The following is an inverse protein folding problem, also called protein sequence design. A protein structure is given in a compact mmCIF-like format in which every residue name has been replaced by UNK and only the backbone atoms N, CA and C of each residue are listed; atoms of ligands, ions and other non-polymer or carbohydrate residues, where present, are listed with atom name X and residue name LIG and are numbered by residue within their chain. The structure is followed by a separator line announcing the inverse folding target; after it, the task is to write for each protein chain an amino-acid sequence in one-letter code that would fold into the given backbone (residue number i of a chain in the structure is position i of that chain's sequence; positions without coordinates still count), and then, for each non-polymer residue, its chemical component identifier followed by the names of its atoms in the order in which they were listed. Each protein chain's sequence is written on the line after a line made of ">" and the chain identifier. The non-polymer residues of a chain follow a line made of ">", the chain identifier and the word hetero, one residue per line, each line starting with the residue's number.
data_IF_506607510067
#
_entry.id   IF_506607510067
#
_cell.length_a   1.000
_cell.length_b   1.000
_cell.length_c   1.000
_cell.angle_alpha   90.00
_cell.angle_beta   90.00
_cell.angle_gamma   90.00
#
_symmetry.space_group_name_H-M   'P 1'
#
loop_
_entity.id
_entity.type
_entity.pdbx_description
1 polymer ?
#
# COMPACT_ATOMS: atom_id res chain seq x y z
N UNK A 1 2.92 -12.96 12.76
CA UNK A 1 3.23 -13.84 10.97
C UNK A 1 3.92 -12.69 10.26
N UNK A 2 4.97 -13.08 9.24
CA UNK A 2 5.54 -12.56 8.44
C UNK A 2 4.69 -12.40 6.54
N UNK A 3 4.27 -11.51 6.01
CA UNK A 3 3.60 -11.29 5.14
C UNK A 3 4.29 -10.62 4.07
N UNK A 4 4.73 -11.04 2.59
CA UNK A 4 5.16 -10.36 1.71
C UNK A 4 3.90 -9.81 0.79
N UNK A 5 3.34 -8.36 0.54
CA UNK A 5 2.50 -7.77 0.18
C UNK A 5 2.88 -7.33 -1.36
N UNK A 6 2.26 -7.60 -2.62
CA UNK A 6 2.27 -7.19 -3.99
C UNK A 6 1.00 -6.34 -4.10
N UNK A 7 1.68 -5.50 -4.35
CA UNK A 7 0.26 -4.93 -5.65
C UNK A 7 1.12 -4.02 -6.18
N UNK A 8 -0.10 -3.57 -7.33
CA UNK A 8 0.11 -3.23 -8.78
C UNK A 8 -1.32 -2.95 -9.54
N UNK A 9 -1.23 -1.84 -10.05
CA UNK A 9 -1.98 -1.25 -10.86
C UNK A 9 -1.46 -0.61 -12.18
N UNK A 10 -2.39 -0.31 -12.92
CA UNK A 10 -2.26 0.56 -14.21
C UNK A 10 -2.26 1.91 -14.34
N UNK A 11 -1.80 2.38 -15.57
CA UNK A 11 -1.91 3.69 -15.76
C UNK A 11 -2.85 4.64 -15.33
N UNK A 12 -3.94 4.43 -16.14
CA UNK A 12 -4.93 4.92 -16.19
C UNK A 12 -5.82 4.48 -14.30
N UNK A 13 -5.05 3.92 -13.58
CA UNK A 13 -5.93 3.84 -12.26
C UNK A 13 -4.87 4.63 -11.51
N UNK A 14 -3.53 5.16 -11.99
CA UNK A 14 -2.78 5.94 -11.12
C UNK A 14 -3.23 7.06 -10.61
N UNK A 15 -3.42 6.99 -8.92
CA UNK A 15 -3.99 8.36 -8.65
C UNK A 15 -2.87 9.76 -8.58
N UNK A 16 -1.70 9.36 -8.95
CA UNK A 16 -0.52 10.12 -9.65
C UNK A 16 -0.61 11.11 -10.76
N UNK A 17 -1.73 10.41 -11.90
CA UNK A 17 -2.05 10.63 -12.95
C UNK A 17 -3.09 11.56 -12.70
N UNK A 18 -3.59 11.60 -11.88
CA UNK A 18 -5.20 12.72 -11.74
C UNK A 18 -4.57 14.08 -12.06
N UNK A 19 -5.58 14.69 -12.60
CA UNK A 19 -5.10 16.02 -12.43
C UNK A 19 -4.70 17.17 -10.99
N UNK A 20 -5.80 16.74 -10.19
CA UNK A 20 -5.52 16.81 -9.05
C UNK A 20 -5.18 15.46 -7.66
N UNK A 21 -4.18 15.20 -7.67
CA UNK A 21 -3.31 14.45 -7.07
C UNK A 21 -3.31 14.60 -5.86
N UNK A 22 -4.00 13.49 -4.46
CA UNK A 22 -3.46 13.71 -3.50
C UNK A 22 -1.96 13.91 -2.76
N UNK A 23 -1.75 14.39 -2.00
CA UNK A 23 -0.79 14.39 -1.13
C UNK A 23 0.42 13.13 -1.14
N UNK A 24 1.71 12.89 -1.74
CA UNK A 24 1.82 11.86 -1.42
C UNK A 24 2.31 10.87 0.04
N UNK A 25 1.88 11.59 0.73
CA UNK A 25 2.33 11.25 2.15
C UNK A 25 1.04 10.86 2.56
N UNK A 26 -0.47 11.36 2.35
CA UNK A 26 -1.65 10.81 2.33
C UNK A 26 -1.77 9.47 1.23
N UNK A 27 -1.22 9.03 0.16
CA UNK A 27 -1.62 7.98 -0.94
C UNK A 27 -0.49 7.38 0.10
N UNK A 28 0.87 7.45 0.81
CA UNK A 28 1.27 6.36 1.03
C UNK A 28 0.99 6.14 2.95
N UNK A 29 0.25 6.85 3.28
CA UNK A 29 -0.19 6.63 4.80
C UNK A 29 0.25 5.12 5.70
N UNK A 30 -0.47 4.33 4.31
CA UNK A 30 -0.44 2.79 4.38
C UNK A 30 0.63 2.48 5.31
N UNK A 31 1.82 2.96 4.64
CA UNK A 31 3.37 2.76 5.26
C UNK A 31 3.53 2.67 6.89
N UNK A 32 2.81 3.64 7.30
CA UNK A 32 2.47 3.56 8.98
C UNK A 32 2.05 2.89 9.51
N UNK A 33 1.66 1.94 8.92
CA UNK A 33 0.74 0.98 9.47
C UNK A 33 -0.26 1.00 10.74
N UNK A 34 -0.66 0.14 11.75
CA UNK A 34 -2.00 0.57 12.87
C UNK A 34 -2.03 -0.22 13.77
N UNK A 35 -2.15 -0.22 14.69
CA UNK A 35 -2.08 -1.30 15.66
C UNK A 35 -2.25 -2.86 15.48
N UNK A 36 -2.86 -3.15 14.62
CA UNK A 36 -2.82 -4.76 14.19
C UNK A 36 -1.86 -5.49 13.40
N UNK A 37 -1.34 -4.26 12.23
CA UNK A 37 -0.25 -4.15 11.57
C UNK A 37 0.83 -3.23 11.26
N UNK A 38 1.81 -4.20 11.31
CA UNK A 38 3.13 -3.28 11.63
C UNK A 38 4.21 -3.31 10.05
N UNK A 39 4.29 -2.37 9.30
CA UNK A 39 4.96 -2.26 8.23
C UNK A 39 6.39 -2.86 8.34
N UNK A 40 7.17 -3.80 8.05
CA UNK A 40 8.44 -3.62 8.30
C UNK A 40 9.65 -3.04 7.03
N UNK A 41 8.80 -2.86 6.18
CA UNK A 41 9.47 -2.07 4.79
C UNK A 41 8.85 -1.92 3.61
N UNK A 42 8.79 -0.94 3.33
CA UNK A 42 7.95 -0.47 1.87
C UNK A 42 8.42 -0.24 0.65
N UNK A 43 8.32 -1.16 -0.80
CA UNK A 43 9.54 0.07 -2.36
C UNK A 43 8.00 -0.02 -2.87
N UNK A 44 8.56 0.57 -3.77
CA UNK A 44 7.91 1.11 -5.13
C UNK A 44 8.92 0.75 -6.22
N UNK A 45 8.44 0.45 -7.35
CA UNK A 45 8.45 0.41 -8.66
C UNK A 45 7.67 1.33 -9.37
N UNK A 46 7.85 2.39 -9.34
CA UNK A 46 6.85 3.72 -10.43
C UNK A 46 6.92 3.17 -11.36
N UNK A 47 7.66 2.55 -12.61
CA UNK A 47 8.03 2.35 -13.71
C UNK A 47 6.90 1.11 -13.79
N UNK A 48 6.64 0.19 -13.26
CA UNK A 48 5.92 -0.45 -13.34
C UNK A 48 4.57 -0.88 -12.79
N UNK A 49 4.43 0.26 -11.60
CA UNK A 49 3.23 0.53 -11.18
C UNK A 49 3.16 -0.46 -10.20
N UNK A 50 4.17 -0.70 -9.45
CA UNK A 50 4.11 -2.02 -8.06
C UNK A 50 4.49 -1.79 -7.52
N UNK A 51 4.05 -2.14 -6.00
CA UNK A 51 4.46 -1.32 -4.62
C UNK A 51 4.64 -2.59 -4.14
N UNK A 52 5.74 -3.30 -2.98
CA UNK A 52 5.76 -4.28 -2.27
C UNK A 52 6.19 -3.48 -0.41
N UNK A 53 5.74 -4.73 -0.06
CA UNK A 53 5.89 -4.45 1.67
C UNK A 53 6.16 -6.29 2.26
N UNK A 54 6.53 -5.92 3.34
CA UNK A 54 6.99 -6.82 4.30
C UNK A 54 6.38 -6.64 5.37
N UNK A 55 5.13 -7.35 5.89
CA UNK A 55 4.48 -7.01 7.02
C UNK A 55 4.20 -7.56 8.04
N UNK A 56 3.89 -7.29 9.33
CA UNK A 56 3.97 -8.67 10.76
C UNK A 56 2.23 -7.81 11.27
N UNK A 57 1.54 -8.92 11.20
CA UNK A 57 0.04 -9.16 11.20
C UNK A 57 -0.31 -10.18 12.14
N UNK A 58 -1.31 -10.57 12.82
CA UNK A 58 -1.38 -11.95 13.64
C UNK A 58 -2.27 -12.34 12.38
N UNK A 59 -3.73 -11.53 11.95
CA UNK A 59 -4.33 -12.03 10.96
C UNK A 59 -3.92 -11.96 9.71
N UNK A 60 -4.84 -12.32 8.49
CA UNK A 60 -4.67 -11.80 7.40
C UNK A 60 -5.95 -10.92 6.79
N UNK A 61 -6.86 -10.85 7.66
CA UNK A 61 -7.70 -10.13 7.63
C UNK A 61 -7.81 -8.61 7.59
N UNK A 62 -7.00 -8.34 8.40
CA UNK A 62 -6.30 -6.80 9.16
C UNK A 62 -5.59 -6.68 8.36
N UNK A 63 -4.78 -7.07 8.00
CA UNK A 63 -3.50 -6.75 6.29
C UNK A 63 -4.44 -6.39 5.18
N UNK A 64 -5.75 -7.08 4.97
CA UNK A 64 -6.65 -6.93 4.07
C UNK A 64 -7.71 -5.21 4.50
N UNK A 65 -7.44 -5.18 5.51
CA UNK A 65 -8.66 -3.89 5.90
C UNK A 65 -7.79 -2.99 5.61
N UNK A 66 -6.10 -3.14 5.97
CA UNK A 66 -5.18 -2.03 5.71
C UNK A 66 -5.02 -1.63 4.44
N UNK A 67 -4.62 -2.54 3.55
CA UNK A 67 -4.53 -2.18 2.28
C UNK A 67 -5.79 -2.29 0.93
N UNK A 68 -6.72 -2.51 1.71
CA UNK A 68 -7.78 -2.12 0.68
C UNK A 68 -7.81 -1.19 -0.22
N UNK A 69 -8.29 -0.96 -1.63
CA UNK A 69 -8.43 0.39 -2.35
C UNK A 69 -9.67 1.27 -1.58
N UNK A 70 -9.15 2.20 -1.23
CA UNK A 70 -10.70 3.08 -0.80
C UNK A 70 -11.22 3.28 -2.19
N UNK A 71 -12.55 3.12 -2.40
CA UNK A 71 -13.42 3.71 -3.66
C UNK A 71 -13.64 5.08 -3.18
#
# INVERSE_FOLDING_TARGET
>A
MLFQVIASHSWETCEGNSNEPSPMSERQRWVEGNEKVKVIGAWGNHLRHTHFAVVEANDYDAIHELLRPRV
#
